data_IF_340775675775
#
_entry.id   IF_340775675775
#
_cell.length_a   1.000
_cell.length_b   1.000
_cell.length_c   1.000
_cell.angle_alpha   90.00
_cell.angle_beta   90.00
_cell.angle_gamma   90.00
#
_symmetry.space_group_name_H-M   'P 1'
#
loop_
_entity.id
_entity.type
_entity.pdbx_description
1 polymer ?
#
# COMPACT_ATOMS: atom_id res chain seq x y z
N UNK A 1 1.12 31.33 -1.69
CA UNK A 1 0.35 30.16 -2.30
C UNK A 1 0.47 29.01 -1.65
N UNK A 2 -0.61 28.06 -0.85
CA UNK A 2 -0.57 27.00 -0.60
C UNK A 2 -0.87 25.56 -1.17
N UNK A 3 -0.75 24.70 -0.88
CA UNK A 3 -0.63 23.69 -2.50
C UNK A 3 -1.92 22.80 -2.39
N UNK A 4 -2.03 23.02 -3.82
CA UNK A 4 -3.54 22.44 -4.55
C UNK A 4 -3.97 21.17 -4.00
N UNK A 5 -3.14 20.51 -3.53
CA UNK A 5 -3.58 18.84 -3.41
C UNK A 5 -2.52 19.00 -1.86
N UNK A 6 -2.87 17.09 -1.44
CA UNK A 6 -1.66 16.66 -0.52
C UNK A 6 -0.48 16.36 -1.04
N UNK A 7 0.71 17.14 0.42
CA UNK A 7 1.88 16.22 0.25
C UNK A 7 2.52 15.65 0.98
N UNK A 8 3.88 14.21 0.55
CA UNK A 8 4.52 13.94 1.90
C UNK A 8 3.52 13.10 2.62
N UNK A 9 2.80 12.38 2.46
CA UNK A 9 2.60 11.42 1.39
C UNK A 9 1.30 12.53 0.55
N UNK A 10 1.45 12.18 -1.47
CA UNK A 10 0.36 12.98 -1.68
C UNK A 10 -0.69 11.65 -1.74
N UNK A 11 -1.51 11.81 -0.42
CA UNK A 11 -2.46 11.33 -0.37
C UNK A 11 -3.30 10.56 -1.70
N UNK A 12 -4.09 9.59 -1.41
CA UNK A 12 -4.90 8.18 -2.66
C UNK A 12 -5.88 7.86 -2.04
N UNK A 13 -6.73 7.43 -2.58
CA UNK A 13 -8.05 6.75 -1.90
C UNK A 13 -8.43 5.84 -2.55
N UNK A 14 -8.05 4.52 -1.75
CA UNK A 14 -8.03 2.88 -1.93
C UNK A 14 -9.14 2.10 -3.19
N UNK A 15 -10.36 2.75 -3.13
CA UNK A 15 -11.33 2.60 -3.71
C UNK A 15 -11.25 2.90 -5.66
N UNK A 16 -10.46 4.51 -5.51
CA UNK A 16 -9.97 5.29 -6.88
C UNK A 16 -8.34 4.29 -6.99
N UNK A 17 -8.43 2.85 -6.92
CA UNK A 17 -7.25 2.51 -7.41
C UNK A 17 -6.29 2.92 -8.99
N UNK A 18 -4.91 3.38 -8.11
CA UNK A 18 -4.03 3.79 -9.22
C UNK A 18 -2.83 3.12 -9.35
N UNK A 19 -2.06 2.30 -10.39
CA UNK A 19 -1.19 1.65 -10.39
C UNK A 19 0.14 2.03 -10.47
N UNK A 20 -0.01 3.05 -11.26
CA UNK A 20 1.11 4.05 -11.49
C UNK A 20 1.46 5.05 -9.88
N UNK A 21 0.78 4.95 -8.69
CA UNK A 21 0.93 4.95 -7.50
C UNK A 21 2.28 4.18 -6.95
N UNK A 22 2.38 2.92 -7.90
CA UNK A 22 3.29 1.89 -7.67
C UNK A 22 2.52 0.28 -7.75
N UNK A 23 3.60 -0.31 -7.72
CA UNK A 23 2.61 -2.26 -8.06
C UNK A 23 3.68 -3.52 -7.10
N UNK A 24 3.30 -4.31 -6.55
CA UNK A 24 3.95 -5.41 -6.28
C UNK A 24 4.37 -6.21 -7.62
N UNK A 25 5.48 -7.21 -7.09
CA UNK A 25 6.05 -7.97 -8.54
C UNK A 25 5.52 -9.34 -8.23
N UNK A 26 5.09 -9.91 -9.38
CA UNK A 26 4.15 -11.13 -9.56
C UNK A 26 4.51 -12.35 -8.03
N UNK A 27 5.44 -12.51 -7.84
CA UNK A 27 6.22 -13.54 -7.03
C UNK A 27 6.96 -12.56 -5.69
N UNK A 28 7.17 -11.88 -5.68
CA UNK A 28 8.18 -11.04 -4.83
C UNK A 28 7.55 -9.71 -4.09
N UNK A 29 6.68 -9.62 -3.04
CA UNK A 29 6.32 -8.70 -2.58
C UNK A 29 7.11 -7.95 -1.76
N UNK A 30 7.76 -6.69 -1.35
CA UNK A 30 8.57 -6.05 -0.46
C UNK A 30 7.59 -5.36 0.33
N UNK A 31 7.43 -5.27 1.82
CA UNK A 31 7.40 -4.55 2.54
C UNK A 31 7.39 -2.77 2.43
N UNK A 32 8.77 -2.82 1.87
CA UNK A 32 9.45 -1.89 1.80
C UNK A 32 8.84 -0.76 0.79
N UNK A 33 8.76 -1.72 -0.39
CA UNK A 33 8.25 -1.20 -1.96
C UNK A 33 6.12 -1.26 -1.51
N UNK A 34 5.80 -1.87 -0.99
CA UNK A 34 4.02 -1.87 -0.86
C UNK A 34 4.32 -0.38 -0.18
N UNK A 35 4.84 0.01 0.95
CA UNK A 35 4.91 0.98 1.94
C UNK A 35 4.54 2.47 1.21
N UNK A 36 5.22 2.53 -0.64
CA UNK A 36 5.23 3.59 -1.19
C UNK A 36 4.26 3.87 -1.81
N UNK A 37 3.27 2.98 -1.60
CA UNK A 37 1.94 3.70 -2.06
C UNK A 37 1.35 3.21 -0.88
N UNK A 38 1.24 2.03 -0.32
CA UNK A 38 0.42 2.33 0.80
C UNK A 38 0.29 3.14 1.83
N UNK A 39 1.28 4.30 1.60
CA UNK A 39 1.60 5.38 2.74
C UNK A 39 0.67 6.19 2.15
N UNK A 40 0.38 6.31 0.69
CA UNK A 40 -0.68 7.46 0.14
C UNK A 40 -1.94 6.37 0.31
N UNK A 41 -2.44 5.39 0.74
CA UNK A 41 -3.64 4.94 0.80
C UNK A 41 -3.74 5.29 2.38
N UNK A 42 -3.14 4.70 3.39
CA UNK A 42 -3.33 4.30 4.44
C UNK A 42 -2.29 5.06 5.49
N UNK A 43 -1.79 5.70 5.12
CA UNK A 43 -0.59 6.95 5.85
C UNK A 43 -0.32 6.00 7.43
N UNK A 44 -0.04 6.64 8.07
CA UNK A 44 0.11 5.58 9.67
C UNK A 44 -0.53 4.32 9.56
N UNK A 45 -1.74 3.79 9.05
CA UNK A 45 -2.55 2.76 9.25
C UNK A 45 -1.73 1.46 8.85
N UNK A 46 -1.14 1.69 7.72
CA UNK A 46 -0.18 0.78 6.37
C UNK A 46 0.53 -0.14 7.83
N UNK A 47 1.19 0.45 8.72
CA UNK A 47 2.07 -0.45 9.87
C UNK A 47 1.24 -1.48 10.60
N UNK A 48 -0.14 -1.04 10.65
CA UNK A 48 -1.58 -2.35 11.69
C UNK A 48 -1.66 -2.54 10.62
N UNK A 49 -1.83 -2.48 9.09
CA UNK A 49 -2.74 -3.73 7.70
C UNK A 49 -1.61 -4.67 7.86
N UNK A 50 -0.40 -4.29 7.66
CA UNK A 50 0.94 -4.76 7.92
C UNK A 50 0.55 -6.41 8.76
N UNK A 51 0.66 -5.82 9.91
CA UNK A 51 0.86 -6.52 10.97
C UNK A 51 -0.93 -7.83 11.22
N UNK A 52 -1.72 -6.93 10.67
CA UNK A 52 -3.66 -8.12 10.03
C UNK A 52 -3.30 -8.83 9.22
N UNK A 53 -2.13 -8.83 8.22
CA UNK A 53 -2.33 -10.20 7.30
C UNK A 53 -1.51 -11.38 7.96
N UNK A 54 -1.27 -10.93 9.11
CA UNK A 54 -1.45 -12.65 9.99
C UNK A 54 -2.16 -13.73 9.90
N UNK A 55 -3.46 -12.74 9.67
CA UNK A 55 -4.67 -13.76 9.27
C UNK A 55 -4.65 -14.79 7.84
N UNK A 56 -4.05 -14.27 6.72
CA UNK A 56 -3.44 -14.74 5.27
C UNK A 56 -1.47 -14.95 4.73
N UNK A 57 -1.26 -15.74 6.34
CA UNK A 57 0.51 -15.73 5.85
C UNK A 57 0.81 -16.38 4.74
N UNK A 58 -0.40 -17.05 4.20
CA UNK A 58 0.28 -17.70 2.69
C UNK A 58 0.14 -16.57 1.76
N UNK A 59 -0.34 -15.46 1.80
CA UNK A 59 -0.68 -14.39 0.89
C UNK A 59 -1.60 -14.50 -0.12
N UNK A 60 -3.09 -15.52 0.09
CA UNK A 60 -3.48 -15.91 -1.02
C UNK A 60 -4.33 -14.93 -1.76
N UNK A 61 -4.53 -14.10 -0.46
CA UNK A 61 -5.33 -13.05 -0.81
C UNK A 61 -4.49 -11.94 -1.39
N UNK A 62 -4.13 -12.14 -2.73
CA UNK A 62 -3.06 -11.13 -3.03
C UNK A 62 -3.73 -10.52 -4.83
N UNK A 63 -2.78 -9.16 -4.81
CA UNK A 63 -3.26 -8.40 -5.92
C UNK A 63 -1.82 -7.63 -6.34
N UNK A 64 -1.89 -6.70 -6.96
CA UNK A 64 -1.12 -5.65 -7.67
C UNK A 64 -0.48 -4.75 -6.56
N UNK A 65 -1.72 -4.59 -5.90
CA UNK A 65 -1.81 -3.53 -4.80
C UNK A 65 -2.01 -3.74 -3.60
N UNK A 66 -1.93 -5.64 -3.46
CA UNK A 66 -2.26 -6.25 -1.71
C UNK A 66 -1.43 -6.12 -0.91
N UNK A 67 -1.61 -5.69 0.49
CA UNK A 67 -1.16 -5.56 1.69
C UNK A 67 0.03 -6.90 2.06
N UNK A 68 1.25 -6.68 1.67
CA UNK A 68 2.27 -7.78 2.04
C UNK A 68 1.97 -8.70 3.16
N UNK A 69 2.24 -9.73 3.34
CA UNK A 69 2.64 -10.57 4.72
C UNK A 69 3.89 -9.85 5.17
N UNK A 70 4.15 -9.82 6.58
CA UNK A 70 5.38 -10.04 7.70
C UNK A 70 6.44 -10.91 7.16
#
# INVERSE_FOLDING_TARGET
MGPYVSSSPRAAYVNYRDLDLGMNKKNHTSINQAQIWGAKYFKDNFNRMVNVTKVDPSNFFRHEQSIPPL
#
